data_IF_521834307446
#
_entry.id   IF_521834307446
#
_cell.length_a   1.000
_cell.length_b   1.000
_cell.length_c   1.000
_cell.angle_alpha   90.00
_cell.angle_beta   90.00
_cell.angle_gamma   90.00
#
_symmetry.space_group_name_H-M   'P 1'
#
loop_
_entity.id
_entity.type
_entity.pdbx_description
1 polymer ?
#
# COMPACT_ATOMS: atom_id res chain seq x y z
N UNK A 1 -11.16 2.72 -3.83
CA UNK A 1 -11.53 2.31 -2.64
C UNK A 1 -11.50 0.66 -2.49
N UNK A 2 -10.67 0.25 -1.68
CA UNK A 2 -10.76 -1.07 -1.08
C UNK A 2 -11.66 -1.17 -0.21
N UNK A 3 -13.11 -1.52 -0.37
CA UNK A 3 -14.07 -1.72 0.77
C UNK A 3 -13.66 -3.03 1.30
N UNK A 4 -13.40 -3.54 2.91
CA UNK A 4 -13.63 -4.87 3.03
C UNK A 4 -14.79 -5.29 3.67
N UNK A 5 -15.42 -5.92 3.42
CA UNK A 5 -17.26 -5.62 3.36
C UNK A 5 -17.44 -7.03 4.30
N UNK A 6 -16.94 -6.98 5.51
CA UNK A 6 -17.96 -7.64 6.62
C UNK A 6 -19.27 -8.21 6.31
N UNK A 7 -19.46 -9.38 6.19
CA UNK A 7 -21.19 -9.68 6.10
C UNK A 7 -20.95 -11.27 7.00
N UNK A 8 -22.25 -10.65 7.76
CA UNK A 8 -22.87 -11.77 8.43
C UNK A 8 -23.47 -12.73 7.75
N UNK A 9 -23.58 -14.02 7.89
CA UNK A 9 -24.49 -14.92 7.14
C UNK A 9 -25.40 -15.74 8.57
N UNK A 10 -26.88 -14.99 8.21
CA UNK A 10 -27.51 -16.25 8.85
C UNK A 10 -28.10 -16.96 7.94
N UNK A 11 -27.58 -18.19 8.18
CA UNK A 11 -28.49 -19.33 7.42
C UNK A 11 -29.42 -20.25 8.09
N UNK A 12 -30.49 -20.35 8.17
CA UNK A 12 -31.58 -21.12 8.47
C UNK A 12 -31.27 -22.94 7.91
N UNK A 13 -31.39 -23.51 8.96
CA UNK A 13 -31.00 -25.06 8.99
C UNK A 13 -32.90 -26.03 9.00
N UNK A 14 -32.97 -26.50 7.95
CA UNK A 14 -33.57 -27.60 8.17
C UNK A 14 -33.46 -29.24 8.20
N UNK A 15 -33.30 -29.67 9.10
CA UNK A 15 -33.38 -31.15 9.75
C UNK A 15 -32.90 -31.97 8.51
N UNK A 16 -32.30 -33.02 9.18
CA UNK A 16 -32.67 -34.35 8.65
C UNK A 16 -31.28 -34.82 9.87
N UNK A 17 -31.92 -36.20 10.13
CA UNK A 17 -31.17 -37.10 11.67
C UNK A 17 -29.91 -38.11 11.23
N UNK A 18 -29.04 -38.47 11.60
CA UNK A 18 -28.35 -39.68 12.40
C UNK A 18 -27.63 -39.63 13.11
N UNK A 19 -28.24 -40.42 14.45
CA UNK A 19 -27.26 -40.56 16.03
C UNK A 19 -26.23 -41.46 15.61
N UNK A 20 -25.38 -41.33 16.26
CA UNK A 20 -24.56 -42.42 17.48
C UNK A 20 -24.03 -42.07 18.66
N UNK A 21 -24.52 -42.50 19.82
CA UNK A 21 -23.87 -41.83 21.30
C UNK A 21 -22.10 -42.19 21.47
N UNK A 22 -21.24 -41.83 22.05
CA UNK A 22 -20.79 -42.16 22.53
C UNK A 22 -20.38 -40.72 23.94
N UNK A 23 -20.20 -41.61 25.42
CA UNK A 23 -19.91 -40.80 26.64
C UNK A 23 -18.59 -40.54 26.90
N UNK A 24 -18.30 -39.50 27.27
CA UNK A 24 -17.54 -39.39 28.86
C UNK A 24 -18.02 -37.93 29.18
N UNK A 25 -17.84 -38.01 30.50
CA UNK A 25 -18.56 -36.93 31.45
C UNK A 25 -17.84 -36.62 32.55
N UNK A 26 -17.78 -35.27 33.44
CA UNK A 26 -17.51 -35.04 34.95
C UNK A 26 -15.94 -34.45 34.54
N UNK A 27 -15.36 -34.05 35.48
CA UNK A 27 -16.10 -33.19 36.48
C UNK A 27 -15.55 -31.52 37.10
N UNK A 28 -16.46 -30.92 37.79
CA UNK A 28 -16.21 -29.65 37.98
C UNK A 28 -15.72 -29.78 39.56
N UNK A 29 -15.33 -28.36 39.72
CA UNK A 29 -14.47 -28.02 41.03
C UNK A 29 -14.45 -26.73 41.76
N UNK A 30 -15.61 -26.08 42.30
CA UNK A 30 -15.87 -25.03 42.66
C UNK A 30 -15.73 -25.16 44.23
N UNK A 31 -14.96 -23.94 44.57
CA UNK A 31 -14.99 -22.94 46.13
C UNK A 31 -15.16 -21.84 46.92
N UNK A 32 -16.19 -21.67 47.87
CA UNK A 32 -16.47 -20.85 48.32
C UNK A 32 -16.23 -20.50 50.04
N UNK A 33 -16.22 -19.85 50.67
CA UNK A 33 -16.67 -18.28 51.01
C UNK A 33 -15.62 -17.66 51.79
N UNK A 34 -15.58 -16.22 52.48
CA UNK A 34 -15.97 -15.54 53.47
C UNK A 34 -15.80 -14.28 53.39
N UNK A 35 -16.01 -13.29 54.29
CA UNK A 35 -16.80 -11.97 53.87
C UNK A 35 -16.50 -11.05 55.73
N UNK A 36 -16.02 -9.83 55.78
CA UNK A 36 -16.41 -8.72 56.16
C UNK A 36 -15.39 -8.78 57.49
N UNK A 37 -15.33 -7.50 58.25
CA UNK A 37 -16.36 -6.31 58.61
C UNK A 37 -15.52 -4.68 58.15
N UNK A 38 -16.93 -3.78 58.08
CA UNK A 38 -16.55 -2.30 57.68
C UNK A 38 -16.28 -1.62 59.18
N UNK A 39 -15.40 -0.72 59.01
CA UNK A 39 -16.21 0.96 58.69
C UNK A 39 -15.43 2.22 59.35
N UNK A 40 -14.88 3.64 58.56
CA UNK A 40 -16.22 4.70 57.59
C UNK A 40 -15.17 5.20 57.23
N UNK A 41 -15.45 5.49 55.64
CA UNK A 41 -15.31 7.00 55.32
C UNK A 41 -13.68 7.35 54.92
N UNK A 42 -14.04 8.54 54.01
CA UNK A 42 -14.96 9.59 53.39
C UNK A 42 -14.89 9.51 51.88
N UNK A 43 -16.43 9.85 51.26
CA UNK A 43 -16.13 10.75 50.29
C UNK A 43 -15.68 10.23 48.58
N UNK A 44 -15.94 9.84 47.96
CA UNK A 44 -15.53 10.33 46.30
C UNK A 44 -16.43 11.49 45.62
N UNK A 45 -15.93 12.11 44.89
CA UNK A 45 -16.57 13.51 44.25
C UNK A 45 -17.16 13.03 42.88
N UNK A 46 -18.57 12.35 42.82
CA UNK A 46 -18.89 12.08 41.52
C UNK A 46 -18.72 13.09 40.60
N UNK A 47 -18.89 12.17 39.14
CA UNK A 47 -18.85 13.01 37.88
C UNK A 47 -19.77 13.71 37.47
N UNK A 48 -19.67 15.14 37.67
CA UNK A 48 -20.99 16.05 36.47
C UNK A 48 -20.72 16.21 35.96
N UNK A 49 -21.50 15.59 34.35
CA UNK A 49 -21.59 16.11 33.16
C UNK A 49 -21.47 17.55 33.02
N UNK A 50 -21.09 18.02 32.93
CA UNK A 50 -21.68 19.78 32.52
C UNK A 50 -21.35 20.03 30.96
N UNK A 51 -22.79 20.13 31.00
CA UNK A 51 -22.93 20.90 29.49
C UNK A 51 -22.18 22.04 29.41
N UNK A 52 -21.53 22.27 28.16
CA UNK A 52 -21.04 23.42 27.73
C UNK A 52 -22.29 24.84 28.45
N UNK A 53 -21.55 25.81 28.85
CA UNK A 53 -22.52 26.43 28.95
C UNK A 53 -22.30 27.76 27.79
N UNK A 54 -23.93 27.95 27.38
CA UNK A 54 -23.88 29.03 26.18
C UNK A 54 -23.36 30.37 27.01
N UNK A 55 -22.56 30.79 27.07
CA UNK A 55 -22.51 31.95 27.28
C UNK A 55 -22.98 33.12 26.71
N UNK A 56 -24.11 33.71 27.38
CA UNK A 56 -25.24 34.76 26.83
C UNK A 56 -23.95 35.77 26.06
N UNK A 57 -24.53 36.05 24.61
CA UNK A 57 -23.44 37.40 23.78
C UNK A 57 -24.12 39.03 25.12
N UNK A 58 -23.36 39.15 26.16
CA UNK A 58 -23.16 40.39 26.47
C UNK A 58 -22.40 41.38 25.27
N UNK A 59 -22.76 42.06 25.01
CA UNK A 59 -22.02 43.44 23.75
C UNK A 59 -21.03 43.93 24.47
N UNK A 60 -19.67 43.41 24.26
CA UNK A 60 -18.48 44.25 24.51
C UNK A 60 -17.16 44.20 23.51
N UNK A 61 -17.26 45.63 22.93
CA UNK A 61 -16.31 46.13 22.09
C UNK A 61 -14.89 45.26 22.22
N UNK A 62 -14.60 43.90 21.57
CA UNK A 62 -13.66 43.10 22.01
C UNK A 62 -12.83 43.79 20.74
N UNK A 63 -10.99 43.75 20.78
CA UNK A 63 -10.44 44.39 20.08
C UNK A 63 -10.15 42.86 18.93
N UNK A 64 -9.95 43.37 17.84
CA UNK A 64 -9.32 42.47 17.03
C UNK A 64 -7.75 41.36 17.72
N UNK A 65 -7.23 41.98 18.61
CA UNK A 65 -6.55 41.52 19.33
C UNK A 65 -6.28 40.21 20.57
N UNK A 66 -7.90 40.06 20.85
CA UNK A 66 -8.61 39.62 21.58
C UNK A 66 -9.24 38.43 21.36
N UNK A 67 -9.43 38.16 19.74
CA UNK A 67 -9.97 37.56 19.24
C UNK A 67 -8.57 36.66 18.37
N UNK A 68 -7.71 37.14 17.95
CA UNK A 68 -6.53 36.49 17.77
C UNK A 68 -5.71 35.97 19.28
N UNK A 69 -5.90 35.99 19.94
CA UNK A 69 -5.41 35.22 21.52
C UNK A 69 -6.33 33.77 21.74
N UNK A 70 -7.75 34.46 21.19
CA UNK A 70 -8.83 33.09 21.62
C UNK A 70 -8.28 31.97 20.92
N UNK A 71 -8.00 31.96 19.11
CA UNK A 71 -7.07 31.43 18.53
C UNK A 71 -5.98 30.66 18.69
N UNK A 72 -4.98 31.49 19.11
CA UNK A 72 -4.08 30.68 19.41
C UNK A 72 -3.74 30.11 20.89
N UNK A 73 -4.45 29.66 21.32
CA UNK A 73 -4.72 28.64 22.28
C UNK A 73 -5.59 27.67 21.95
N UNK A 74 -6.47 27.50 21.03
CA UNK A 74 -6.49 26.42 20.43
C UNK A 74 -5.94 25.76 19.64
N UNK A 75 -6.35 24.43 19.35
CA UNK A 75 -5.81 22.88 18.71
C UNK A 75 -5.82 23.38 17.24
N UNK A 76 -5.13 23.90 16.32
CA UNK A 76 -5.02 24.10 14.47
C UNK A 76 -5.68 22.73 14.12
N UNK A 77 -6.24 21.55 14.82
CA UNK A 77 -6.58 20.51 13.78
C UNK A 77 -7.76 20.54 14.50
N UNK A 78 -8.34 20.72 15.48
CA UNK A 78 -9.96 20.82 15.48
C UNK A 78 -10.98 22.26 15.78
N UNK A 79 -9.68 23.32 16.03
CA UNK A 79 -9.84 24.95 15.94
C UNK A 79 -10.95 25.18 17.62
N UNK A 80 -11.26 23.93 18.46
CA UNK A 80 -11.87 24.11 19.59
C UNK A 80 -11.24 23.35 20.66
N UNK A 81 -11.02 22.87 20.54
CA UNK A 81 -9.85 22.02 22.24
C UNK A 81 -8.62 22.97 22.51
N UNK A 82 -8.34 22.99 23.79
CA UNK A 82 -7.06 23.71 24.26
C UNK A 82 -6.20 23.12 23.79
N UNK A 83 -5.04 23.61 24.04
CA UNK A 83 -3.53 22.89 23.77
C UNK A 83 -3.39 22.27 25.60
N UNK A 84 -2.98 20.81 24.90
CA UNK A 84 -2.44 20.11 26.32
C UNK A 84 -1.15 19.06 25.22
N UNK A 85 -0.52 19.29 24.50
CA UNK A 85 0.49 18.33 24.16
C UNK A 85 1.16 19.27 23.07
N UNK A 86 2.26 19.38 22.93
CA UNK A 86 3.58 20.26 22.59
C UNK A 86 4.56 19.20 21.60
N UNK A 87 4.88 19.33 20.65
CA UNK A 87 6.29 18.74 20.25
C UNK A 87 7.38 19.13 20.40
N UNK A 88 8.63 18.13 20.72
CA UNK A 88 9.72 18.31 21.28
C UNK A 88 10.52 18.95 20.67
N UNK A 89 10.50 18.71 18.60
CA UNK A 89 11.44 19.29 17.96
C UNK A 89 10.74 21.02 17.81
N UNK A 90 9.36 20.62 16.72
CA UNK A 90 9.33 21.84 15.91
C UNK A 90 7.98 22.47 16.91
N UNK A 91 7.88 22.36 18.40
CA UNK A 91 6.99 23.40 19.15
C UNK A 91 5.63 23.22 18.74
N UNK A 92 5.51 23.12 17.86
CA UNK A 92 3.69 22.47 17.10
C UNK A 92 3.44 22.48 18.23
N UNK A 93 2.39 23.05 18.76
CA UNK A 93 0.80 22.40 19.58
C UNK A 93 -0.38 22.11 19.33
N UNK A 94 -1.04 20.84 20.28
CA UNK A 94 -2.29 20.38 19.71
C UNK A 94 -2.73 19.96 21.04
N UNK A 95 -4.19 19.51 20.80
CA UNK A 95 -4.91 18.80 21.72
C UNK A 95 -4.10 17.33 22.15
N UNK A 96 -4.27 16.69 22.72
CA UNK A 96 -3.66 14.87 22.74
C UNK A 96 -4.67 14.12 21.80
N UNK A 97 -5.96 14.59 21.90
CA UNK A 97 -7.30 13.52 20.83
C UNK A 97 -7.05 13.58 19.75
N UNK A 98 -6.77 15.22 19.26
CA UNK A 98 -6.71 15.01 18.01
C UNK A 98 -5.51 14.54 17.28
N UNK A 99 -4.18 14.88 17.54
CA UNK A 99 -3.09 14.11 17.57
C UNK A 99 -3.03 12.70 17.79
N UNK A 100 -3.62 11.80 18.80
CA UNK A 100 -3.69 10.66 18.82
C UNK A 100 -4.60 10.12 17.73
N UNK A 101 -6.05 10.48 17.32
CA UNK A 101 -6.69 10.90 15.81
C UNK A 101 -5.41 10.21 14.62
N UNK A 102 -4.70 11.54 14.20
CA UNK A 102 -3.75 12.19 13.44
C UNK A 102 -2.98 10.92 13.38
N UNK A 103 -2.11 10.49 14.29
CA UNK A 103 -1.00 9.68 13.99
C UNK A 103 -2.17 8.06 13.68
N UNK A 104 -3.05 8.01 14.49
CA UNK A 104 -3.76 6.42 14.29
C UNK A 104 -4.21 6.19 12.77
N UNK A 105 -4.76 7.57 12.51
CA UNK A 105 -5.16 7.62 11.05
C UNK A 105 -4.19 7.20 9.98
N UNK A 106 -2.87 8.27 10.23
CA UNK A 106 -1.67 8.17 9.14
C UNK A 106 -0.97 6.53 9.63
N UNK A 107 -1.43 5.76 10.76
CA UNK A 107 -0.62 4.51 10.75
C UNK A 107 -1.97 3.51 9.99
N UNK A 108 -2.78 3.80 10.42
CA UNK A 108 -3.79 2.81 10.02
C UNK A 108 -3.81 3.13 7.84
N UNK A 109 -3.94 4.06 7.77
CA UNK A 109 -3.94 3.65 5.95
C UNK A 109 -2.64 3.62 5.69
N UNK A 110 -1.67 3.23 6.26
CA UNK A 110 -0.55 2.92 5.76
C UNK A 110 -0.30 1.75 5.41
N UNK A 111 -0.77 0.80 4.43
CA UNK A 111 -1.03 -0.49 4.45
C UNK A 111 0.24 -0.74 3.54
N UNK A 112 0.76 0.33 3.03
CA UNK A 112 1.95 0.24 1.82
C UNK A 112 2.99 -0.12 2.62
N UNK A 113 4.08 -1.00 0.45
CA UNK A 113 4.93 -1.45 0.88
C UNK A 113 6.12 -0.21 1.22
N UNK A 114 6.05 0.72 1.20
CA UNK A 114 7.05 2.29 1.27
C UNK A 114 6.75 2.65 2.53
N UNK A 115 7.99 2.85 3.63
CA UNK A 115 7.91 3.35 4.93
C UNK A 115 7.47 4.55 4.84
N UNK A 116 6.44 4.72 5.86
CA UNK A 116 5.43 5.90 6.30
C UNK A 116 6.17 6.71 7.44
N UNK A 117 6.61 8.06 7.21
CA UNK A 117 6.44 8.66 8.25
C UNK A 117 6.07 9.25 8.43
N UNK A 118 5.75 9.46 10.07
CA UNK A 118 4.90 10.21 10.76
C UNK A 118 5.51 11.70 10.48
N UNK A 119 4.66 12.51 9.92
CA UNK A 119 5.10 14.27 10.24
C UNK A 119 4.42 15.17 11.00
N UNK A 120 4.87 16.51 11.64
CA UNK A 120 3.93 17.07 11.86
C UNK A 120 2.61 17.66 11.05
N UNK A 121 1.68 17.90 11.43
CA UNK A 121 0.08 18.12 10.61
C UNK A 121 0.29 19.66 10.16
N UNK A 122 1.21 20.42 10.76
CA UNK A 122 1.39 21.86 9.97
C UNK A 122 2.80 21.96 9.47
N UNK A 123 3.89 22.00 10.60
CA UNK A 123 5.35 22.47 9.33
C UNK A 123 5.60 21.02 8.93
N UNK A 124 5.10 19.98 8.36
CA UNK A 124 5.27 18.48 7.99
C UNK A 124 7.08 17.92 7.87
N UNK A 125 7.50 18.76 9.34
CA UNK A 125 8.73 17.89 9.63
C UNK A 125 8.93 16.46 10.66
N UNK A 126 9.22 15.33 9.99
CA UNK A 126 8.69 14.45 10.12
C UNK A 126 9.38 14.45 11.78
N UNK A 127 7.96 13.54 12.69
CA UNK A 127 8.42 13.23 13.82
C UNK A 127 8.75 11.85 14.39
N UNK A 128 10.30 11.47 15.10
CA UNK A 128 10.42 10.88 15.57
C UNK A 128 9.41 9.41 16.33
N UNK A 129 9.60 8.00 16.22
CA UNK A 129 8.92 7.75 16.75
C UNK A 129 9.18 6.88 18.17
N UNK A 130 10.39 7.36 18.46
CA UNK A 130 10.22 7.72 20.11
C UNK A 130 9.63 9.07 20.87
N UNK A 131 9.28 9.58 20.23
CA UNK A 131 8.53 10.73 20.30
C UNK A 131 6.48 10.33 20.52
N UNK A 132 6.32 10.60 18.88
CA UNK A 132 4.91 9.76 18.88
C UNK A 132 4.54 8.81 19.54
N UNK A 133 5.10 8.19 19.75
CA UNK A 133 4.83 6.69 20.54
C UNK A 133 4.13 6.77 21.86
N UNK A 134 4.93 7.89 22.33
CA UNK A 134 4.47 8.14 23.86
C UNK A 134 2.76 8.91 23.97
N UNK A 135 2.15 9.06 22.73
CA UNK A 135 0.80 8.98 22.79
C UNK A 135 -0.18 8.28 22.50
N UNK A 136 0.40 7.44 21.65
CA UNK A 136 -0.71 6.13 21.02
C UNK A 136 -0.92 5.17 21.80
N UNK A 137 -1.87 4.09 21.45
CA UNK A 137 -1.78 3.35 22.03
C UNK A 137 -0.32 2.29 21.57
N UNK A 138 -0.49 1.13 21.99
CA UNK A 138 0.81 0.46 21.84
C UNK A 138 0.54 -0.86 20.53
N UNK A 139 -0.61 -1.07 20.74
CA UNK A 139 -1.31 -1.87 19.22
C UNK A 139 -0.81 -0.92 18.08
N UNK A 140 -0.81 0.32 18.19
CA UNK A 140 -1.17 2.07 16.79
C UNK A 140 0.65 1.30 16.50
N UNK A 141 1.74 1.51 17.80
CA UNK A 141 3.05 1.16 17.39
C UNK A 141 3.54 0.05 17.26
N UNK A 142 2.85 -0.87 17.33
CA UNK A 142 3.47 -2.73 16.61
C UNK A 142 2.32 -2.58 15.50
N UNK A 143 1.39 -2.11 15.00
CA UNK A 143 0.78 -2.02 13.28
C UNK A 143 1.83 -1.21 12.95
N UNK A 144 2.16 -0.47 13.12
CA UNK A 144 3.29 0.94 12.42
C UNK A 144 4.86 -0.06 12.07
N UNK A 145 5.16 -0.70 13.13
CA UNK A 145 6.07 -1.68 12.99
C UNK A 145 6.05 -2.86 12.19
N UNK A 146 5.03 -3.34 12.19
CA UNK A 146 4.52 -4.14 11.51
C UNK A 146 4.20 -3.74 9.63
N UNK A 147 4.34 -2.88 9.51
CA UNK A 147 3.81 -2.23 8.01
C UNK A 147 5.21 -1.62 7.31
N UNK A 148 5.96 -1.40 8.47
CA UNK A 148 7.67 -0.75 8.08
C UNK A 148 8.73 -1.54 8.24
N UNK A 149 8.29 -2.97 8.50
CA UNK A 149 9.14 -4.13 8.65
C UNK A 149 10.09 -4.21 7.33
N UNK A 150 11.63 -4.21 7.63
CA UNK A 150 12.46 -4.39 6.05
C UNK A 150 12.23 -5.69 5.18
N UNK A 151 12.30 -5.70 3.87
CA UNK A 151 11.56 -6.46 2.97
C UNK A 151 10.21 -7.08 3.25
N UNK A 152 9.58 -6.62 3.28
CA UNK A 152 8.16 -6.84 3.52
C UNK A 152 7.82 -6.86 1.48
N UNK A 153 7.12 -8.27 1.28
CA UNK A 153 6.79 -8.94 0.19
C UNK A 153 5.20 -8.39 0.01
N UNK A 154 5.61 -7.83 -1.55
CA UNK A 154 3.99 -7.65 -1.94
C UNK A 154 3.18 -9.34 -1.91
N UNK A 155 2.13 -9.24 -1.89
CA UNK A 155 0.90 -9.87 -1.54
C UNK A 155 -0.31 -9.46 -2.26
N UNK A 156 -1.06 -11.03 -3.00
CA UNK A 156 -2.36 -10.51 -3.67
C UNK A 156 -3.27 -11.81 -3.07
N UNK A 157 -4.22 -11.57 -2.55
CA UNK A 157 -5.13 -12.61 -3.00
C UNK A 157 -5.85 -12.92 -4.03
N UNK A 158 -5.56 -14.62 -3.96
CA UNK A 158 -6.23 -15.69 -4.97
C UNK A 158 -8.09 -15.24 -5.32
N UNK A 159 -8.51 -14.69 -6.42
CA UNK A 159 -9.50 -14.33 -6.99
C UNK A 159 -10.70 -15.50 -6.94
N UNK A 160 -10.16 -16.83 -6.38
CA UNK A 160 -11.61 -17.70 -6.02
C UNK A 160 -11.79 -18.08 -4.56
N UNK A 161 -10.56 -18.33 -3.66
CA UNK A 161 -10.58 -18.73 -2.37
C UNK A 161 -10.10 -17.21 -1.52
N UNK A 162 -9.53 -16.13 -2.10
CA UNK A 162 -9.38 -15.00 -1.16
C UNK A 162 -8.08 -15.49 -0.14
N UNK A 163 -7.35 -16.61 -0.77
CA UNK A 163 -5.57 -16.98 0.35
C UNK A 163 -4.58 -16.06 -0.34
N UNK A 164 -3.88 -15.22 0.61
CA UNK A 164 -3.10 -14.17 0.52
C UNK A 164 -1.98 -15.19 -0.22
N UNK A 165 -1.73 -14.76 -1.11
CA UNK A 165 -0.04 -15.23 -2.15
C UNK A 165 1.25 -14.43 -2.08
N UNK A 166 2.18 -14.97 -1.88
CA UNK A 166 3.20 -14.00 -2.02
C UNK A 166 4.21 -14.14 -2.92
N UNK A 167 4.46 -13.11 -3.86
CA UNK A 167 5.61 -13.39 -4.96
C UNK A 167 6.80 -13.83 -4.72
N UNK A 168 7.28 -13.20 -3.53
CA UNK A 168 8.68 -13.04 -3.49
C UNK A 168 8.89 -13.32 -2.17
N UNK A 169 9.60 -13.77 -1.50
CA UNK A 169 9.82 -14.21 -0.02
C UNK A 169 11.28 -14.18 0.46
N UNK A 170 11.80 -13.08 0.88
CA UNK A 170 13.01 -12.59 1.32
C UNK A 170 13.70 -13.72 2.45
N UNK A 171 12.57 -14.48 3.26
CA UNK A 171 13.33 -15.56 4.37
C UNK A 171 13.46 -16.56 3.92
N UNK A 172 12.40 -17.46 3.05
CA UNK A 172 12.90 -18.69 1.85
C UNK A 172 13.99 -18.58 1.37
N UNK A 173 14.77 -17.31 0.68
CA UNK A 173 15.69 -16.85 -0.44
C UNK A 173 16.81 -17.29 0.76
N UNK A 174 16.82 -17.02 2.49
CA UNK A 174 17.98 -17.47 2.68
C UNK A 174 18.43 -18.50 3.28
N UNK A 175 17.77 -19.25 3.18
CA UNK A 175 18.07 -20.78 4.18
C UNK A 175 19.08 -21.69 3.44
N UNK A 176 19.51 -21.27 2.19
CA UNK A 176 20.15 -22.22 1.44
C UNK A 176 21.13 -21.83 1.58
N UNK A 177 22.10 -21.26 3.08
CA UNK A 177 23.98 -21.17 3.34
C UNK A 177 24.63 -22.50 3.04
N UNK A 178 24.95 -22.99 1.06
CA UNK A 178 26.23 -23.51 1.70
C UNK A 178 27.40 -22.55 1.63
N UNK A 179 28.36 -22.97 2.21
CA UNK A 179 29.89 -21.51 2.87
C UNK A 179 30.88 -21.62 1.73
N UNK A 180 30.75 -22.44 1.10
CA UNK A 180 31.66 -22.55 -0.38
C UNK A 180 31.10 -21.67 -2.09
N UNK A 181 30.20 -21.09 -2.19
CA UNK A 181 30.07 -20.41 -3.57
C UNK A 181 29.02 -19.02 -3.01
N UNK A 182 29.55 -18.01 -3.55
CA UNK A 182 29.02 -16.61 -4.05
C UNK A 182 27.77 -16.45 -4.73
N UNK A 183 26.62 -16.68 -4.12
CA UNK A 183 25.33 -16.56 -5.00
C UNK A 183 25.70 -15.75 -6.17
N UNK A 184 26.10 -14.55 -6.42
CA UNK A 184 26.38 -14.45 -7.73
C UNK A 184 27.08 -15.18 -8.81
N UNK A 185 27.67 -16.53 -8.86
CA UNK A 185 28.31 -17.63 -9.31
C UNK A 185 27.45 -18.29 -9.12
N UNK A 186 26.37 -18.57 -8.92
CA UNK A 186 25.30 -19.47 -9.09
C UNK A 186 24.34 -18.89 -10.29
N UNK A 187 24.40 -17.39 -9.71
CA UNK A 187 23.38 -16.65 -11.50
C UNK A 187 24.06 -16.76 -12.45
N UNK A 188 25.60 -16.26 -12.49
CA UNK A 188 26.49 -17.30 -13.58
C UNK A 188 26.21 -18.22 -14.20
N UNK A 189 26.63 -19.56 -13.55
CA UNK A 189 26.45 -20.55 -13.94
C UNK A 189 25.24 -20.78 -14.47
N UNK A 190 23.75 -20.25 -13.98
CA UNK A 190 22.82 -20.85 -15.04
C UNK A 190 22.59 -19.98 -15.36
N UNK A 191 22.79 -19.10 -15.76
CA UNK A 191 22.65 -18.26 -17.22
C UNK A 191 23.85 -18.94 -18.21
N UNK A 192 24.88 -19.48 -17.83
CA UNK A 192 25.52 -20.25 -18.50
C UNK A 192 24.83 -21.83 -19.23
N UNK A 193 24.04 -22.32 -18.21
CA UNK A 193 23.51 -23.36 -18.42
C UNK A 193 22.48 -23.31 -19.48
N UNK A 194 21.75 -22.45 -18.98
CA UNK A 194 20.81 -21.68 -19.88
C UNK A 194 21.30 -21.35 -21.26
N UNK A 195 22.23 -20.93 -21.71
CA UNK A 195 22.46 -20.82 -23.22
C UNK A 195 22.70 -21.80 -23.97
N UNK A 196 23.85 -22.73 -22.57
CA UNK A 196 24.31 -24.18 -23.32
C UNK A 196 22.77 -25.32 -24.03
N UNK A 197 22.00 -24.53 -24.04
CA UNK A 197 20.65 -25.38 -24.25
C UNK A 197 19.92 -24.80 -25.51
N UNK A 198 20.82 -23.55 -25.77
CA UNK A 198 20.24 -22.92 -26.99
C UNK A 198 20.97 -23.84 -27.76
N UNK A 199 20.55 -22.73 -29.45
CA UNK A 199 21.22 -23.72 -30.30
C UNK A 199 22.42 -22.52 -30.82
N UNK A 200 23.72 -22.83 -31.40
CA UNK A 200 24.65 -22.55 -31.53
C UNK A 200 24.40 -22.19 -32.84
N UNK A 201 24.54 -20.83 -32.97
CA UNK A 201 24.41 -19.92 -34.57
C UNK A 201 25.67 -19.10 -34.47
N UNK A 202 25.82 -18.34 -35.61
CA UNK A 202 26.78 -17.43 -36.16
C UNK A 202 27.36 -15.81 -35.35
N UNK A 203 26.22 -15.67 -34.31
CA UNK A 203 26.51 -15.13 -33.79
C UNK A 203 26.74 -15.26 -31.99
N UNK A 204 28.21 -15.10 -31.35
CA UNK A 204 28.34 -15.84 -30.26
C UNK A 204 26.90 -15.32 -29.10
N UNK A 205 26.79 -15.61 -28.10
CA UNK A 205 25.72 -14.89 -27.04
C UNK A 205 26.52 -14.11 -26.00
N UNK A 206 27.59 -12.82 -26.75
CA UNK A 206 28.32 -12.26 -26.32
C UNK A 206 27.67 -10.71 -25.05
N UNK A 207 26.16 -10.52 -25.36
CA UNK A 207 25.45 -10.11 -24.46
C UNK A 207 25.50 -10.80 -22.79
N UNK A 208 24.70 -11.70 -23.16
CA UNK A 208 24.41 -13.21 -22.12
C UNK A 208 25.76 -13.04 -21.22
N UNK A 209 27.19 -13.48 -22.14
CA UNK A 209 28.55 -13.78 -21.25
C UNK A 209 28.90 -12.25 -20.72
N UNK A 210 28.73 -11.31 -21.09
CA UNK A 210 29.15 -10.12 -20.29
C UNK A 210 28.03 -9.54 -19.24
N UNK A 211 26.92 -10.29 -19.15
CA UNK A 211 26.41 -9.94 -18.04
C UNK A 211 26.34 -11.26 -16.78
N UNK A 212 26.68 -12.20 -17.59
CA UNK A 212 27.54 -13.68 -16.43
C UNK A 212 28.94 -12.70 -16.12
N UNK A 213 29.75 -12.33 -16.97
CA UNK A 213 30.94 -11.34 -16.30
C UNK A 213 30.57 -10.30 -14.74
N UNK A 214 29.46 -9.73 -14.87
CA UNK A 214 29.22 -8.69 -14.09
C UNK A 214 28.90 -9.76 -12.90
N UNK A 215 27.93 -10.47 -12.84
CA UNK A 215 27.53 -11.44 -11.83
C UNK A 215 28.69 -12.09 -10.89
N UNK A 216 29.29 -12.38 -11.85
CA UNK A 216 31.11 -13.36 -11.34
C UNK A 216 31.61 -12.39 -10.70
N UNK A 217 31.97 -11.20 -11.25
CA UNK A 217 32.48 -10.12 -10.88
C UNK A 217 32.34 -8.95 -9.51
N UNK A 218 30.48 -9.50 -9.65
CA UNK A 218 30.04 -8.12 -8.16
C UNK A 218 29.93 -6.98 -8.94
N UNK A 219 30.14 -6.25 -10.26
CA UNK A 219 29.94 -5.17 -10.41
C UNK A 219 28.44 -4.46 -10.61
N UNK A 220 27.88 -4.57 -9.11
CA UNK A 220 26.70 -3.94 -9.10
C UNK A 220 26.55 -2.97 -7.94
N UNK A 221 25.67 -1.96 -7.48
CA UNK A 221 25.63 -0.90 -6.66
C UNK A 221 23.74 -1.26 -6.34
N UNK A 222 23.69 -1.00 -4.98
CA UNK A 222 22.21 -0.78 -4.61
C UNK A 222 21.63 0.06 -5.67
N UNK A 223 21.88 0.95 -6.56
CA UNK A 223 21.28 2.12 -7.17
C UNK A 223 21.32 1.35 -8.79
N UNK A 224 22.15 0.59 -9.43
CA UNK A 224 22.52 -0.12 -10.56
C UNK A 224 21.55 -1.50 -10.46
N UNK A 225 21.53 -2.32 -9.48
CA UNK A 225 20.75 -3.39 -9.47
C UNK A 225 19.56 -3.78 -10.23
N UNK A 226 18.79 -2.78 -10.04
CA UNK A 226 17.55 -2.85 -10.84
C UNK A 226 17.63 -2.70 -12.17
N UNK A 227 18.41 -1.92 -12.60
CA UNK A 227 18.71 -1.66 -14.14
C UNK A 227 19.64 -3.02 -14.51
N UNK A 228 20.43 -3.88 -13.85
CA UNK A 228 21.16 -4.58 -13.95
C UNK A 228 19.95 -6.05 -14.12
N UNK A 229 18.72 -6.07 -13.38
CA UNK A 229 18.08 -6.99 -12.99
C UNK A 229 17.22 -6.76 -14.53
N UNK A 230 16.69 -5.20 -14.78
CA UNK A 230 15.98 -5.48 -16.42
C UNK A 230 16.49 -6.18 -17.07
N UNK A 231 17.72 -5.41 -17.41
CA UNK A 231 18.16 -5.72 -18.52
C UNK A 231 18.55 -7.25 -18.95
N UNK A 232 19.25 -7.88 -17.56
CA UNK A 232 19.47 -9.24 -17.47
C UNK A 232 18.01 -10.37 -17.79
N UNK A 233 16.91 -9.99 -17.13
CA UNK A 233 15.47 -10.88 -18.08
C UNK A 233 15.37 -10.57 -19.71
N UNK A 234 15.61 -8.94 -19.49
CA UNK A 234 15.06 -8.79 -21.02
C UNK A 234 16.17 -9.52 -22.02
N UNK A 235 17.17 -9.59 -21.58
CA UNK A 235 18.45 -10.13 -22.85
C UNK A 235 18.34 -11.52 -22.91
N UNK A 236 18.06 -12.54 -21.50
CA UNK A 236 17.68 -13.71 -21.28
C UNK A 236 16.54 -14.34 -22.20
N UNK A 237 15.16 -13.57 -21.87
CA UNK A 237 14.00 -13.48 -22.46
C UNK A 237 14.36 -13.41 -23.72
N UNK A 238 14.90 -12.22 -24.05
CA UNK A 238 14.97 -12.40 -26.19
C UNK A 238 15.83 -13.50 -26.78
N UNK A 239 17.03 -13.91 -25.99
CA UNK A 239 17.86 -14.81 -26.08
C UNK A 239 16.98 -16.17 -26.48
N UNK A 240 16.12 -16.73 -25.41
CA UNK A 240 15.67 -17.87 -25.29
C UNK A 240 14.49 -17.36 -26.82
N UNK A 241 13.76 -16.95 -26.71
CA UNK A 241 12.90 -16.60 -27.51
C UNK A 241 13.40 -16.75 -29.12
N UNK A 242 14.82 -16.59 -29.38
CA UNK A 242 15.37 -16.27 -30.82
C UNK A 242 15.96 -17.31 -30.99
N UNK A 243 16.76 -18.16 -29.99
CA UNK A 243 18.01 -18.98 -30.35
C UNK A 243 17.26 -20.65 -29.54
N UNK A 244 16.20 -20.70 -28.88
CA UNK A 244 15.60 -21.97 -28.17
C UNK A 244 14.71 -22.55 -28.91
N UNK A 245 15.15 -23.92 -29.36
CA UNK A 245 13.76 -24.49 -30.10
C UNK A 245 12.08 -24.74 -29.53
N UNK A 246 12.24 -24.52 -28.12
CA UNK A 246 10.94 -24.41 -27.06
C UNK A 246 11.33 -23.67 -26.30
N UNK A 247 11.08 -22.05 -26.49
CA UNK A 247 11.30 -20.84 -25.61
C UNK A 247 10.35 -21.47 -24.37
N UNK A 248 9.11 -21.96 -24.32
CA UNK A 248 8.37 -22.11 -23.06
C UNK A 248 9.18 -23.34 -22.24
N UNK A 249 9.94 -24.17 -22.19
CA UNK A 249 10.50 -25.18 -21.49
C UNK A 249 11.77 -23.80 -20.98
N UNK A 250 12.14 -23.08 -21.18
CA UNK A 250 13.25 -22.32 -20.55
C UNK A 250 12.70 -21.49 -19.72
N UNK A 251 11.60 -20.37 -20.15
CA UNK A 251 11.40 -19.63 -18.85
C UNK A 251 11.05 -19.88 -17.51
N UNK A 252 10.25 -20.57 -17.41
CA UNK A 252 11.26 -21.16 -15.80
C UNK A 252 12.94 -21.01 -14.66
N UNK A 253 13.57 -21.48 -16.32
CA UNK A 253 15.17 -20.95 -15.55
C UNK A 253 15.35 -19.73 -16.01
N UNK A 254 14.89 -18.97 -16.42
CA UNK A 254 14.57 -17.49 -16.41
C UNK A 254 14.37 -17.37 -15.08
N UNK A 255 13.34 -17.64 -14.77
CA UNK A 255 12.44 -17.21 -13.53
C UNK A 255 12.99 -17.51 -12.41
N UNK A 256 13.63 -18.61 -12.24
CA UNK A 256 15.23 -19.24 -11.17
C UNK A 256 15.82 -17.94 -11.40
N UNK A 257 16.33 -17.44 -12.17
CA UNK A 257 17.56 -16.82 -12.18
C UNK A 257 17.16 -15.29 -11.68
N UNK A 258 15.63 -14.78 -12.06
CA UNK A 258 15.40 -13.82 -11.26
C UNK A 258 14.88 -13.94 -9.68
N UNK A 259 14.31 -14.93 -9.33
CA UNK A 259 14.38 -14.98 -7.96
C UNK A 259 16.07 -15.40 -7.27
N UNK A 260 17.12 -15.97 -8.09
CA UNK A 260 18.64 -15.83 -7.37
C UNK A 260 18.65 -14.25 -7.23
N UNK A 261 18.79 -13.85 -8.36
CA UNK A 261 18.98 -11.98 -8.20
C UNK A 261 17.97 -11.31 -7.09
N UNK A 262 16.98 -11.51 -6.79
CA UNK A 262 16.23 -10.87 -5.63
C UNK A 262 17.28 -11.52 -4.24
N UNK A 263 17.46 -12.43 -4.27
CA UNK A 263 18.39 -13.58 -3.36
C UNK A 263 19.87 -12.79 -2.86
N UNK A 264 20.51 -11.64 -3.36
CA UNK A 264 21.30 -10.87 -3.41
C UNK A 264 21.68 -9.82 -2.53
N UNK A 265 23.10 -9.84 -1.64
CA UNK A 265 22.70 -8.67 -0.60
C UNK A 265 22.42 -7.96 -1.03
N UNK A 266 21.64 -7.02 -0.99
CA UNK A 266 20.76 -5.26 -0.96
C UNK A 266 19.97 -4.59 0.72
N UNK A 267 20.01 -3.45 -0.22
CA UNK A 267 19.01 -2.86 0.54
C UNK A 267 17.71 -2.83 0.71
N UNK A 268 16.90 -3.04 2.00
CA UNK A 268 15.23 -3.13 2.09
C UNK A 268 14.41 -3.04 0.77
N UNK A 269 14.95 -1.12 0.54
CA UNK A 269 14.25 -0.79 -0.88
C UNK A 269 14.57 -0.81 -2.13
N UNK A 270 15.87 -1.74 -2.23
CA UNK A 270 16.37 -2.20 -3.70
C UNK A 270 15.45 -3.20 -4.02
N UNK A 271 15.49 -3.89 -2.63
CA UNK A 271 14.90 -5.32 -2.93
C UNK A 271 13.16 -5.15 -3.59
N UNK A 272 12.61 -4.18 -2.59
CA UNK A 272 11.01 -3.59 -2.74
C UNK A 272 10.85 -3.42 -3.96
N UNK A 273 11.84 -2.53 -5.01
CA UNK A 273 12.06 -2.18 -6.37
C UNK A 273 11.66 -3.72 -7.47
N UNK A 274 13.08 -4.23 -6.98
CA UNK A 274 13.52 -5.82 -7.94
C UNK A 274 12.26 -6.39 -8.06
N UNK A 275 11.26 -6.52 -6.53
CA UNK A 275 10.04 -7.73 -6.49
C UNK A 275 9.18 -7.34 -7.95
N UNK A 276 8.57 -6.31 -7.66
CA UNK A 276 8.02 -5.29 -8.62
C UNK A 276 8.48 -5.84 -10.20
N UNK A 277 9.65 -5.69 -10.25
CA UNK A 277 10.54 -5.80 -11.55
C UNK A 277 10.20 -7.18 -12.00
N UNK A 278 10.37 -7.96 -11.20
CA UNK A 278 10.15 -9.10 -11.11
C UNK A 278 8.60 -9.80 -11.78
N UNK A 279 8.02 -9.30 -11.06
CA UNK A 279 6.65 -9.75 -11.13
C UNK A 279 6.27 -9.22 -12.31
N UNK A 280 6.87 -7.66 -12.80
CA UNK A 280 6.31 -7.39 -14.45
C UNK A 280 7.13 -8.17 -15.33
N UNK A 281 7.93 -9.09 -15.11
CA UNK A 281 8.48 -10.39 -16.36
C UNK A 281 8.03 -11.31 -15.98
N UNK A 282 6.83 -11.54 -14.69
CA UNK A 282 6.56 -12.92 -14.52
C UNK A 282 5.26 -12.56 -13.65
N UNK A 283 3.91 -12.35 -13.74
CA UNK A 283 3.01 -12.23 -13.33
C UNK A 283 2.26 -13.23 -12.59
N UNK A 284 2.10 -14.06 -13.54
CA UNK A 284 1.49 -15.41 -13.47
C UNK A 284 1.81 -16.07 -12.38
N UNK A 285 0.85 -16.44 -11.07
CA UNK A 285 1.06 -17.74 -9.55
C UNK A 285 0.17 -18.48 -9.45
N UNK A 286 0.47 -19.62 -9.18
CA UNK A 286 -0.60 -20.54 -8.85
C UNK A 286 -0.66 -20.46 -7.14
N UNK A 287 -2.07 -20.16 -7.22
CA UNK A 287 -2.70 -20.43 -5.62
C UNK A 287 -1.89 -21.33 -4.90
N UNK A 288 -1.36 -20.86 -3.45
CA UNK A 288 -0.72 -22.06 -2.54
C UNK A 288 -1.63 -22.47 -1.70
N UNK A 289 -2.82 -22.46 -2.21
CA UNK A 289 -3.95 -23.47 -0.90
C UNK A 289 -4.06 -24.71 -2.14
N UNK A 290 -3.58 -26.05 -1.67
CA UNK A 290 -3.34 -26.94 -2.23
C UNK A 290 -5.35 -27.66 -2.71
N UNK A 291 -6.01 -27.11 -1.91
CA UNK A 291 -7.49 -27.44 -2.53
C UNK A 291 -8.15 -26.30 -3.54
N UNK A 292 -7.13 -25.60 -3.97
CA UNK A 292 -7.46 -24.14 -4.94
C UNK A 292 -6.76 -24.52 -6.55
N UNK A 293 -5.65 -24.51 -6.22
CA UNK A 293 -4.42 -24.06 -7.38
C UNK A 293 -4.28 -23.42 -8.17
N UNK A 294 -5.28 -22.14 -8.09
CA UNK A 294 -6.10 -21.05 -9.43
C UNK A 294 -4.90 -20.68 -10.31
N UNK A 295 -4.44 -20.59 -10.89
CA UNK A 295 -3.94 -19.49 -11.66
C UNK A 295 -4.40 -18.15 -11.86
N UNK A 296 -3.19 -16.97 -11.71
CA UNK A 296 -4.07 -15.84 -11.34
C UNK A 296 -2.68 -14.78 -11.53
N UNK A 297 -2.80 -13.51 -12.08
CA UNK A 297 -2.03 -12.61 -12.70
C UNK A 297 -1.71 -11.90 -11.21
N UNK A 298 -0.80 -11.54 -10.64
CA UNK A 298 -0.24 -10.63 -9.53
C UNK A 298 -0.21 -9.37 -9.67
N UNK A 299 -0.63 -8.76 -11.12
CA UNK A 299 -0.49 -7.07 -11.80
C UNK A 299 -2.06 -6.88 -11.46
N UNK A 300 -3.30 -7.74 -12.26
CA UNK A 300 -4.55 -7.35 -12.43
C UNK A 300 -5.61 -8.36 -11.41
N UNK A 301 -5.20 -8.96 -11.13
CA UNK A 301 -5.81 -10.39 -11.38
C UNK A 301 -7.09 -10.24 -10.64
N UNK A 302 -8.44 -11.29 -11.04
CA UNK A 302 -8.33 -12.14 -12.28
C UNK A 302 -7.40 -13.31 -12.92
N UNK A 303 -8.09 -14.09 -13.14
CA UNK A 303 -7.34 -15.64 -13.63
C UNK A 303 -5.93 -14.76 -14.78
N UNK A 304 -4.95 -16.04 -14.87
CA UNK A 304 -3.83 -15.78 -15.63
C UNK A 304 -4.17 -15.72 -17.03
N UNK A 305 -3.18 -14.65 -18.10
CA UNK A 305 -3.67 -14.23 -19.27
C UNK A 305 -2.20 -14.23 -19.94
N UNK A 306 -2.28 -15.44 -20.76
CA UNK A 306 -0.68 -15.49 -21.29
C UNK A 306 -1.44 -14.91 -23.12
N UNK A 307 -0.16 -14.13 -23.45
CA UNK A 307 0.18 -13.79 -25.15
C UNK A 307 -0.55 -12.32 -24.48
N UNK A 308 -1.31 -11.71 -23.51
CA UNK A 308 -2.20 -10.91 -23.07
C UNK A 308 -1.44 -9.54 -22.36
N UNK A 309 -1.81 -8.80 -22.29
CA UNK A 309 -1.97 -7.42 -21.41
C UNK A 309 -2.67 -7.71 -20.23
N UNK A 310 -2.73 -6.83 -19.21
CA UNK A 310 -3.87 -6.67 -18.15
C UNK A 310 -4.85 -5.71 -18.65
N UNK A 311 -4.80 -5.19 -19.28
CA UNK A 311 -5.85 -4.29 -19.63
C UNK A 311 -6.47 -4.82 -21.18
N UNK A 312 -5.89 -5.54 -22.03
CA UNK A 312 -6.55 -6.41 -23.12
C UNK A 312 -7.34 -7.14 -22.31
N UNK A 313 -7.20 -8.48 -21.38
CA UNK A 313 -7.56 -9.51 -20.72
C UNK A 313 -8.82 -8.52 -20.40
N UNK A 314 -8.81 -7.22 -19.17
CA UNK A 314 -9.96 -7.02 -18.88
C UNK A 314 -10.88 -6.18 -19.93
N UNK A 315 -10.19 -5.82 -20.48
CA UNK A 315 -11.47 -5.35 -22.39
C UNK A 315 -12.22 -6.46 -22.72
N UNK A 316 -11.50 -8.48 -22.69
CA UNK A 316 -12.05 -9.40 -23.17
C UNK A 316 -13.28 -9.81 -22.33
N UNK A 317 -12.77 -9.87 -21.02
CA UNK A 317 -13.80 -10.38 -19.78
C UNK A 317 -15.56 -9.11 -20.18
N UNK A 318 -14.94 -7.92 -20.33
CA UNK A 318 -15.93 -7.29 -20.80
C UNK A 318 -17.01 -7.47 -21.86
N UNK A 319 -16.09 -7.77 -23.22
CA UNK A 319 -17.03 -7.96 -24.22
C UNK A 319 -17.80 -9.47 -23.89
N UNK A 320 -17.36 -10.68 -23.20
CA UNK A 320 -17.65 -11.99 -22.68
C UNK A 320 -18.95 -11.68 -22.36
N UNK A 321 -18.76 -11.13 -21.15
CA UNK A 321 -20.54 -10.52 -20.21
C UNK A 321 -21.64 -9.93 -21.14
N UNK A 322 -21.22 -9.09 -21.10
CA UNK A 322 -21.84 -8.10 -22.35
C UNK A 322 -22.53 -7.17 -21.68
N UNK A 323 -22.49 -7.28 -19.96
CA UNK A 323 -22.86 -6.45 -19.14
C UNK A 323 -22.64 -4.64 -19.41
N UNK A 324 -24.23 -3.54 -19.28
CA UNK A 324 -23.54 -2.18 -19.28
C UNK A 324 -22.80 -1.69 -17.89
N UNK A 325 -23.40 -1.79 -17.04
CA UNK A 325 -22.47 -1.40 -15.81
C UNK A 325 -21.98 -2.31 -15.43
N UNK A 326 -20.53 -3.16 -16.11
CA UNK A 326 -19.37 -4.28 -15.61
C UNK A 326 -18.31 -3.33 -14.84
N UNK A 327 -18.11 -3.27 -13.60
CA UNK A 327 -17.31 -2.89 -12.92
C UNK A 327 -15.96 -3.04 -13.35
N UNK A 328 -15.28 -3.87 -14.25
CA UNK A 328 -14.40 -4.05 -15.08
C UNK A 328 -14.38 -2.71 -16.20
N UNK A 329 -15.45 -2.62 -16.72
CA UNK A 329 -15.85 -1.61 -17.67
C UNK A 329 -15.31 0.31 -16.98
N UNK A 330 -15.90 0.01 -15.62
CA UNK A 330 -15.77 1.37 -14.78
C UNK A 330 -14.64 1.38 -14.16
N UNK A 331 -13.97 0.81 -14.15
CA UNK A 331 -12.12 0.29 -13.76
C UNK A 331 -11.44 0.52 -14.99
N UNK A 332 -11.72 0.83 -16.14
CA UNK A 332 -10.39 0.78 -17.03
C UNK A 332 -10.96 2.15 -17.58
N UNK A 333 -12.16 2.72 -17.17
CA UNK A 333 -12.34 4.13 -17.76
C UNK A 333 -11.84 4.96 -16.38
N UNK A 334 -11.79 4.80 -15.19
CA UNK A 334 -11.51 5.75 -14.43
C UNK A 334 -10.02 6.03 -13.44
N UNK A 335 -9.63 4.09 -13.86
CA UNK A 335 -8.24 4.15 -13.00
C UNK A 335 -7.04 3.94 -13.84
N UNK A 336 -6.23 4.15 -13.63
CA UNK A 336 -4.63 3.70 -14.26
C UNK A 336 -3.83 3.14 -13.48
N UNK A 337 -3.52 1.90 -13.74
CA UNK A 337 -2.29 1.09 -12.79
C UNK A 337 -0.85 2.12 -12.85
N UNK A 338 -0.38 1.42 -11.73
CA UNK A 338 0.72 2.32 -11.10
C UNK A 338 2.31 1.61 -12.16
N UNK A 339 2.93 2.50 -12.96
CA UNK A 339 4.07 2.10 -13.11
C UNK A 339 4.98 0.84 -13.28
N UNK A 340 5.51 1.74 -11.48
CA UNK A 340 6.25 0.58 -10.76
C UNK A 340 5.40 -0.86 -10.32
N UNK A 341 4.07 -1.02 -9.81
CA UNK A 341 3.63 -1.89 -9.33
C UNK A 341 2.20 -2.51 -9.68
N UNK A 342 1.69 -1.97 -10.52
CA UNK A 342 0.69 -2.27 -11.58
C UNK A 342 -0.44 -2.34 -10.65
N UNK A 343 -0.96 -2.03 -9.50
CA UNK A 343 -2.07 -1.72 -8.51
C UNK A 343 -2.78 -0.65 -8.99
N UNK A 344 -4.38 -0.63 -9.44
CA UNK A 344 -5.01 0.17 -10.05
C UNK A 344 -5.45 1.38 -9.20
N UNK A 345 -5.17 2.78 -9.74
CA UNK A 345 -5.08 4.04 -8.81
C UNK A 345 -6.28 4.81 -9.19
N UNK A 346 -7.21 5.02 -8.81
CA UNK A 346 -8.92 5.93 -9.23
C UNK A 346 -8.05 7.13 -9.42
N UNK A 347 -8.19 8.33 -9.92
CA UNK A 347 -7.98 9.86 -9.74
C UNK A 347 -9.46 10.53 -10.05
N UNK A 348 -9.98 11.29 -8.97
CA UNK A 348 -11.36 11.54 -9.49
C UNK A 348 -11.50 13.11 -9.96
N UNK A 349 -10.50 13.66 -9.37
CA UNK A 349 -9.58 15.45 -9.85
C UNK A 349 -8.41 15.66 -9.85
N UNK A 350 -7.92 16.44 -10.52
CA UNK A 350 -6.79 17.08 -9.85
C UNK A 350 -5.65 16.96 -10.34
N UNK A 351 -4.42 16.82 -9.63
CA UNK A 351 -2.97 17.38 -10.18
C UNK A 351 -2.21 15.71 -10.79
N UNK A 352 -1.66 15.77 -11.65
CA UNK A 352 -0.59 15.22 -12.45
C UNK A 352 0.02 14.33 -11.45
N UNK A 353 0.42 14.72 -10.64
CA UNK A 353 1.62 14.30 -9.70
C UNK A 353 0.90 13.10 -8.59
N UNK A 354 1.02 12.06 -9.23
CA UNK A 354 0.81 10.69 -8.21
C UNK A 354 1.52 9.78 -7.33
N UNK A 355 1.21 10.11 -6.06
CA UNK A 355 2.13 9.18 -4.88
C UNK A 355 1.70 7.68 -4.94
N UNK A 356 2.20 6.46 -5.70
CA UNK A 356 1.29 5.47 -5.02
C UNK A 356 1.08 4.98 -3.86
N UNK A 357 0.12 4.44 -2.89
CA UNK A 357 -0.18 4.50 -1.65
C UNK A 357 0.60 2.58 -1.45
N UNK A 358 0.55 2.25 -2.34
CA UNK A 358 1.21 0.25 -2.18
C UNK A 358 3.01 0.72 -1.92
N UNK A 359 3.09 0.81 -3.52
CA UNK A 359 4.47 1.31 -3.71
C UNK A 359 5.50 2.37 -3.02
N UNK A 360 4.82 3.82 -3.24
CA UNK A 360 5.53 5.09 -3.14
C UNK A 360 5.81 5.22 -3.75
N UNK A 361 5.76 5.24 -5.28
CA UNK A 361 6.54 5.54 -7.06
C UNK A 361 5.99 6.95 -6.81
N UNK A 362 6.40 7.99 -7.08
CA UNK A 362 5.82 9.23 -7.57
C UNK A 362 5.93 9.01 -8.86
N UNK A 363 4.64 9.84 -9.82
CA UNK A 363 5.08 9.19 -11.04
C UNK A 363 3.71 9.94 -12.01
N UNK A 364 3.87 10.53 -13.12
CA UNK A 364 3.04 11.86 -13.58
C UNK A 364 1.70 10.73 -14.10
N UNK A 365 0.27 11.58 -13.98
CA UNK A 365 -1.13 10.53 -14.08
C UNK A 365 -1.09 10.63 -15.71
N UNK A 366 -0.32 11.87 -16.17
CA UNK A 366 -0.30 11.73 -18.09
C UNK A 366 0.10 10.99 -19.04
N UNK A 367 1.38 11.00 -18.33
CA UNK A 367 2.67 10.69 -19.34
C UNK A 367 2.98 9.01 -18.55
N UNK A 368 1.90 8.62 -17.86
CA UNK A 368 2.91 7.01 -17.13
C UNK A 368 4.54 7.21 -16.45
N UNK A 369 5.05 8.58 -16.68
CA UNK A 369 6.56 8.46 -16.59
C UNK A 369 6.79 8.90 -14.86
N UNK A 370 8.21 8.40 -14.38
CA UNK A 370 8.67 9.39 -13.11
C UNK A 370 8.60 10.67 -13.23
N UNK A 371 7.91 11.01 -12.12
CA UNK A 371 7.49 12.53 -11.62
C UNK A 371 8.78 13.35 -12.05
N UNK A 372 8.42 14.38 -12.86
CA UNK A 372 9.73 15.41 -12.96
C UNK A 372 8.93 16.43 -12.83
N UNK A 373 9.94 17.68 -13.05
CA UNK A 373 9.42 18.92 -13.11
C UNK A 373 8.43 19.40 -14.17
N UNK A 374 9.49 18.88 -15.75
CA UNK A 374 8.68 18.89 -16.82
C UNK A 374 7.68 18.48 -17.27
N UNK A 375 6.91 17.68 -15.73
CA UNK A 375 5.46 16.85 -16.24
C UNK A 375 3.95 17.57 -15.84
N UNK A 376 4.83 18.88 -15.24
CA UNK A 376 3.83 19.80 -14.61
C UNK A 376 2.70 19.50 -14.22
N UNK A 377 1.92 20.06 -12.51
CA UNK A 377 1.07 19.95 -11.70
C UNK A 377 -0.04 19.44 -12.52
N UNK A 378 -0.57 20.61 -13.10
CA UNK A 378 -1.69 19.92 -14.16
C UNK A 378 -1.92 20.06 -15.50
N UNK A 379 -0.49 20.47 -16.34
CA UNK A 379 -0.03 20.27 -17.54
C UNK A 379 1.01 19.60 -18.10
N UNK A 380 1.19 17.91 -18.74
CA UNK A 380 2.01 17.48 -18.64
C UNK A 380 2.58 18.08 -20.17
N UNK A 381 3.60 18.76 -20.28
CA UNK A 381 4.59 18.83 -21.83
C UNK A 381 5.21 17.64 -22.46
N UNK A 382 5.15 16.71 -21.98
CA UNK A 382 5.00 14.85 -22.39
C UNK A 382 4.38 14.38 -23.79
N UNK A 383 2.86 15.25 -23.06
CA UNK A 383 2.12 14.56 -23.46
C UNK A 383 0.87 15.54 -24.18
N UNK A 384 1.02 16.72 -24.03
CA UNK A 384 0.20 17.92 -24.54
C UNK A 384 -0.76 18.32 -25.30
N UNK A 385 -1.38 18.12 -24.21
CA UNK A 385 -3.18 18.43 -24.49
C UNK A 385 -4.35 17.26 -25.02
N UNK A 386 -3.84 16.19 -24.52
CA UNK A 386 -5.01 15.12 -24.96
C UNK A 386 -5.56 14.38 -23.32
N UNK A 387 -6.44 15.16 -22.30
CA UNK A 387 -7.65 14.48 -22.07
C UNK A 387 -9.02 15.40 -22.12
N UNK A 388 -9.62 14.71 -23.58
CA UNK A 388 -11.19 15.44 -24.01
C UNK A 388 -11.41 16.22 -22.78
N UNK A 389 -12.20 17.50 -22.38
CA UNK A 389 -12.89 18.26 -21.70
C UNK A 389 -14.58 17.57 -22.03
N UNK A 390 -14.74 17.00 -20.87
CA UNK A 390 -16.00 16.62 -20.43
C UNK A 390 -16.99 17.96 -20.02
N UNK A 391 -17.66 18.43 -20.56
CA UNK A 391 -18.41 19.55 -20.18
C UNK A 391 -19.57 19.40 -19.07
N UNK A 392 -18.63 19.18 -18.31
CA UNK A 392 -19.74 19.47 -16.71
C UNK A 392 -20.09 20.82 -16.41
N UNK A 393 -20.59 21.74 -17.06
CA UNK A 393 -20.94 23.10 -16.58
C UNK A 393 -21.47 23.25 -15.14
N UNK A 394 -20.66 22.95 -13.56
CA UNK A 394 -20.91 23.33 -12.53
C UNK A 394 -19.84 23.53 -11.54
N UNK A 395 -19.81 24.38 -11.59
CA UNK A 395 -18.82 25.42 -10.75
C UNK A 395 -18.93 24.73 -9.02
N UNK A 396 -18.05 23.64 -8.46
CA UNK A 396 -17.87 23.21 -7.59
C UNK A 396 -16.70 24.09 -7.03
N UNK A 397 -16.87 24.43 -5.91
CA UNK A 397 -15.70 25.52 -5.33
C UNK A 397 -14.46 24.10 -5.09
N UNK A 398 -13.35 24.81 -4.91
CA UNK A 398 -12.25 24.00 -4.67
C UNK A 398 -12.20 23.34 -3.20
N UNK A 399 -11.89 22.03 -3.15
CA UNK A 399 -11.83 21.45 -2.11
C UNK A 399 -10.23 22.34 -1.01
N UNK A 400 -10.43 23.10 0.44
CA UNK A 400 -10.14 23.38 1.21
C UNK A 400 -9.61 25.19 0.52
N UNK A 401 -10.14 25.72 0.30
CA UNK A 401 -10.61 27.00 -0.07
C UNK A 401 -11.83 27.62 0.73
N UNK A 402 -12.14 28.06 2.12
CA UNK A 402 -13.43 28.23 3.17
C UNK A 402 -13.75 29.46 2.12
N UNK A 403 -15.35 29.07 1.41
CA UNK A 403 -16.17 30.28 0.83
C UNK A 403 -16.67 31.33 1.70
N UNK A 404 -15.83 32.55 1.69
CA UNK A 404 -15.85 33.31 2.65
C UNK A 404 -17.51 34.08 2.68
N UNK A 405 -18.10 34.09 1.15
CA UNK A 405 -19.12 34.35 0.91
C UNK A 405 -20.29 33.58 1.83
N UNK A 406 -19.85 32.01 1.91
CA UNK A 406 -21.34 31.50 2.39
C UNK A 406 -20.81 31.84 4.41
N UNK A 407 -19.56 31.78 4.50
CA UNK A 407 -18.91 31.97 5.88
C UNK A 407 -19.76 33.52 6.34
N UNK A 408 -19.70 34.23 5.73
CA UNK A 408 -19.76 35.78 6.10
C UNK A 408 -21.62 36.05 5.93
N UNK A 409 -22.63 34.88 5.14
CA UNK A 409 -23.82 34.89 5.25
C UNK A 409 -24.19 34.29 6.36
N UNK A 410 -23.36 33.71 7.14
CA UNK A 410 -24.18 32.89 8.42
C UNK A 410 -23.34 33.33 9.37
N UNK A 411 -22.69 34.82 9.38
CA UNK A 411 -22.22 35.51 10.60
C UNK A 411 -23.44 36.79 10.44
N UNK A 412 -23.40 37.69 9.57
CA UNK A 412 -24.66 38.23 9.89
C UNK A 412 -26.08 37.96 10.71
N UNK A 413 -26.36 38.81 11.88
CA UNK A 413 -27.53 38.51 12.22
C UNK A 413 -28.76 38.44 11.07
N UNK A 414 -29.90 38.26 11.23
CA UNK A 414 -31.04 38.60 10.48
C UNK A 414 -31.57 39.31 11.40
N UNK A 415 -31.33 40.87 11.36
CA UNK A 415 -32.11 42.12 11.86
C UNK A 415 -33.70 42.13 11.15
N UNK A 416 -34.75 41.68 11.76
CA UNK A 416 -35.77 41.92 11.59
C UNK A 416 -36.83 43.33 12.01
#
# INVERSE_FOLDING_TARGET
MVQHRASHTSSSSSSSSSNTDSYFRLSSSSSSTSALPSTPGPSNPSLIKRKPRMDSASSSSGSPQDDLSYWMERCSICFDARLDLCLDYCRDQYCLDCFQRYVTEVVTSSWGLSVKKIKCPVCQINIPQSEWSKYVPGTIVDLYNKFNRPFRSFTRCCPQCETEVVACDYTKNKAFHHRDSHRSNLIQKAMEDLISTCKQQDHPHADVHQLAQVYQKQEWRNSTLLALHQHTITTLLNCITHHAQDPSSLIPKVYAISLQILSLEMKSETWKRLQFSHISFFPNVECTNTSCRNLFCLQCGYNAHEGHSCEENMQQMIHEKQQPNDPIRWKLEHSKQCPSCSIWITRDEGCNKVDCSLCGHCFCWACRSAWSEKCGFYRCAITGFLEKQEKSSDIKTELGVPDMSFIQSRITPQVN
#
